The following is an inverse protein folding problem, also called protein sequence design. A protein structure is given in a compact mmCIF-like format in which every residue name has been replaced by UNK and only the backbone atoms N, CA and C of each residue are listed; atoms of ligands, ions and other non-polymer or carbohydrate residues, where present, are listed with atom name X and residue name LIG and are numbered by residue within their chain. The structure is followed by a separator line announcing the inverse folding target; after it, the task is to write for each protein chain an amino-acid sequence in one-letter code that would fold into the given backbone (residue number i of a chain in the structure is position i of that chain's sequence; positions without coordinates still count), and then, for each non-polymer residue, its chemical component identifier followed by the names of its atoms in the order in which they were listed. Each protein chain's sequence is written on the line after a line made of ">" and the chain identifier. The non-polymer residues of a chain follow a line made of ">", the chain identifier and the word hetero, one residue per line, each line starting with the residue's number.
data_IF_550845874770
#
_entry.id   IF_550845874770
#
_cell.length_a   1.000
_cell.length_b   1.000
_cell.length_c   1.000
_cell.angle_alpha   90.00
_cell.angle_beta   90.00
_cell.angle_gamma   90.00
#
_symmetry.space_group_name_H-M   'P 1'
#
loop_
_entity.id
_entity.type
_entity.pdbx_description
1 polymer ?
#
# COMPACT_ATOMS: atom_id res chain seq x y z
N UNK A 1 -10.89 -2.05 -9.22
CA UNK A 1 -10.15 -0.80 -9.25
C UNK A 1 -10.43 0.42 -10.18
N UNK A 2 -11.46 0.45 -11.34
CA UNK A 2 -11.87 1.36 -12.28
C UNK A 2 -12.50 2.32 -11.63
N UNK A 3 -12.93 2.48 -10.76
CA UNK A 3 -13.45 3.76 -10.05
C UNK A 3 -13.03 4.56 -8.94
N UNK A 4 -11.83 3.86 -8.64
CA UNK A 4 -11.16 4.30 -7.92
C UNK A 4 -10.13 5.92 -9.12
N UNK A 5 -9.70 6.90 -7.88
CA UNK A 5 -8.61 8.18 -8.21
C UNK A 5 -7.74 8.10 -7.55
N UNK A 6 -6.66 8.51 -8.13
CA UNK A 6 -5.22 8.38 -7.51
C UNK A 6 -5.48 9.87 -6.79
N UNK A 7 -4.77 10.22 -5.51
CA UNK A 7 -4.97 11.29 -4.92
C UNK A 7 -3.63 11.58 -4.06
N UNK A 8 -2.97 13.01 -3.79
CA UNK A 8 -1.53 13.05 -3.00
C UNK A 8 -2.50 13.04 -1.65
N UNK A 9 -1.59 13.07 -0.95
CA UNK A 9 -1.72 13.26 0.82
C UNK A 9 -1.70 14.33 1.15
N UNK A 10 -1.84 15.53 0.58
CA UNK A 10 -2.18 17.17 0.48
C UNK A 10 -3.70 17.60 0.46
N UNK A 11 -4.18 16.53 -0.91
CA UNK A 11 -5.81 16.25 -1.20
C UNK A 11 -6.67 15.62 -0.25
N UNK A 12 -5.76 15.21 1.05
CA UNK A 12 -6.33 14.20 1.97
C UNK A 12 -6.21 14.97 3.08
N UNK A 13 -5.18 16.11 3.42
CA UNK A 13 -5.36 16.77 4.60
C UNK A 13 -6.56 17.40 5.22
N UNK A 14 -6.64 16.99 6.55
CA UNK A 14 -7.61 17.65 7.60
C UNK A 14 -8.78 16.51 7.57
N UNK A 15 -8.89 15.21 7.17
CA UNK A 15 -9.45 13.53 7.27
C UNK A 15 -8.65 13.14 8.24
N UNK A 16 -9.68 12.77 9.55
CA UNK A 16 -9.12 11.95 10.70
C UNK A 16 -9.26 10.28 9.81
N UNK A 17 -7.93 9.83 10.28
CA UNK A 17 -7.85 7.85 10.39
C UNK A 17 -7.52 7.75 11.72
N UNK A 18 -8.25 6.59 11.47
CA UNK A 18 -8.18 5.51 12.92
C UNK A 18 -6.80 4.88 12.70
N UNK A 19 -6.60 4.69 11.13
CA UNK A 19 -5.68 3.98 10.72
C UNK A 19 -4.95 4.37 9.49
N UNK A 20 -3.56 4.57 9.02
CA UNK A 20 -2.82 4.53 7.87
C UNK A 20 -1.64 3.50 7.83
N UNK A 21 -2.00 2.61 6.70
CA UNK A 21 -0.92 1.86 6.36
C UNK A 21 -0.05 2.02 5.14
N UNK A 22 1.35 2.30 5.51
CA UNK A 22 2.13 2.26 4.75
C UNK A 22 2.79 1.47 4.02
N UNK A 23 2.51 0.98 2.09
CA UNK A 23 2.76 0.06 1.66
C UNK A 23 3.99 -0.31 0.92
N UNK A 24 5.02 0.30 1.06
CA UNK A 24 6.50 1.49 0.66
C UNK A 24 7.38 2.08 1.56
N UNK A 25 8.69 1.83 1.05
CA UNK A 25 9.47 2.81 2.11
C UNK A 25 9.55 4.43 1.62
N UNK A 26 9.45 4.58 0.21
CA UNK A 26 8.89 5.79 -0.12
C UNK A 26 7.80 6.64 0.47
N UNK A 27 6.37 5.44 0.64
CA UNK A 27 5.41 6.12 1.07
C UNK A 27 5.26 6.30 2.27
N UNK A 28 6.19 5.98 3.31
CA UNK A 28 6.61 5.55 4.56
C UNK A 28 7.44 6.82 4.80
N UNK A 29 8.62 7.34 4.43
CA UNK A 29 9.42 8.47 4.26
C UNK A 29 8.28 9.91 3.85
N UNK A 30 7.48 9.74 2.82
CA UNK A 30 7.07 10.56 2.21
C UNK A 30 5.59 11.11 3.02
N UNK A 31 5.04 10.41 3.86
CA UNK A 31 3.92 10.59 4.68
C UNK A 31 3.46 11.93 5.41
N UNK A 32 2.64 12.54 5.14
CA UNK A 32 2.56 13.67 6.08
C UNK A 32 2.58 13.52 7.28
N UNK A 33 2.58 14.48 8.38
CA UNK A 33 2.07 14.67 9.83
C UNK A 33 0.48 13.95 9.47
N UNK A 34 0.54 13.10 10.61
CA UNK A 34 -1.02 12.45 11.18
C UNK A 34 -1.18 13.32 12.90
N UNK A 35 -2.30 13.65 12.55
CA UNK A 35 -2.35 13.54 14.17
C UNK A 35 -2.07 12.49 15.28
N UNK A 36 -1.84 12.90 16.23
CA UNK A 36 -1.48 11.58 17.70
C UNK A 36 -2.11 10.53 17.69
N UNK A 37 -3.51 10.80 17.25
CA UNK A 37 -4.56 9.73 17.66
C UNK A 37 -3.93 8.51 16.50
N UNK A 38 -3.68 8.67 14.95
CA UNK A 38 -3.77 8.09 14.18
C UNK A 38 -2.36 6.86 14.57
N UNK A 39 -3.11 5.69 14.20
CA UNK A 39 -2.21 4.42 14.29
C UNK A 39 -1.66 4.03 13.19
N UNK A 40 -0.49 4.33 12.74
CA UNK A 40 0.89 4.07 11.75
C UNK A 40 1.32 2.88 11.66
N UNK A 41 0.78 2.02 10.52
CA UNK A 41 1.33 0.55 10.48
C UNK A 41 2.27 0.52 8.95
N UNK A 42 3.11 0.08 8.69
CA UNK A 42 4.56 0.17 7.77
C UNK A 42 4.32 -1.72 7.60
N UNK A 43 3.84 -1.82 5.65
CA UNK A 43 4.52 -3.38 5.88
C UNK A 43 4.67 -3.34 4.16
N UNK A 44 5.98 -3.25 3.87
CA UNK A 44 6.90 -3.12 2.60
C UNK A 44 6.26 -4.01 1.73
N UNK A 45 5.44 -3.58 0.06
CA UNK A 45 5.44 -4.67 -1.08
C UNK A 45 6.68 -4.02 -2.47
N UNK A 46 6.83 -5.23 -2.66
CA UNK A 46 7.65 -4.85 -4.12
C UNK A 46 6.75 -4.10 -5.08
N UNK A 47 7.31 -2.89 -5.75
CA UNK A 47 6.13 -1.95 -6.95
C UNK A 47 6.38 -3.16 -7.93
N UNK A 48 5.02 -3.88 -8.76
CA UNK A 48 5.69 -4.72 -9.73
C UNK A 48 5.80 -3.96 -10.90
N UNK A 49 5.24 -2.65 -11.33
CA UNK A 49 6.07 -1.97 -12.35
C UNK A 49 7.54 -2.05 -12.57
N UNK A 50 8.03 -1.90 -11.31
CA UNK A 50 9.95 -2.14 -11.41
C UNK A 50 10.34 -3.38 -11.51
N UNK A 51 9.30 -4.50 -11.20
CA UNK A 51 9.81 -5.59 -10.97
C UNK A 51 9.31 -5.85 -12.26
N UNK A 52 8.78 -5.72 -13.65
CA UNK A 52 7.95 -5.83 -15.01
C UNK A 52 8.59 -5.02 -15.59
N UNK A 53 9.85 -4.22 -15.40
CA UNK A 53 10.61 -3.15 -16.25
C UNK A 53 11.53 -4.09 -17.32
N UNK A 54 11.99 -5.26 -16.86
CA UNK A 54 12.70 -6.22 -17.45
C UNK A 54 11.82 -7.87 -17.75
N UNK A 55 10.78 -7.35 -18.43
CA UNK A 55 9.64 -8.92 -18.68
C UNK A 55 9.75 -8.35 -20.20
N UNK A 56 10.13 -9.45 -20.43
CA UNK A 56 9.94 -9.71 -22.12
C UNK A 56 8.57 -9.74 -22.81
N UNK A 57 7.73 -9.94 -21.85
CA UNK A 57 6.54 -10.28 -22.26
C UNK A 57 5.39 -10.12 -21.41
N UNK A 58 3.58 -9.68 -22.33
CA UNK A 58 2.88 -9.17 -21.17
C UNK A 58 2.64 -10.14 -20.17
N UNK A 59 2.65 -11.65 -20.19
CA UNK A 59 2.77 -12.11 -19.17
C UNK A 59 3.51 -12.49 -18.28
N UNK A 60 4.57 -12.46 -18.87
CA UNK A 60 5.65 -12.06 -17.63
C UNK A 60 5.52 -11.04 -16.91
N UNK A 61 5.26 -9.92 -17.50
CA UNK A 61 4.82 -9.09 -16.31
C UNK A 61 3.71 -8.94 -15.49
N UNK A 62 2.70 -9.66 -16.09
CA UNK A 62 1.35 -9.53 -15.49
C UNK A 62 1.72 -11.07 -13.91
N UNK A 63 2.29 -11.79 -14.42
CA UNK A 63 3.00 -12.29 -13.15
C UNK A 63 3.32 -11.70 -12.03
N UNK A 64 4.26 -10.75 -12.27
CA UNK A 64 4.40 -10.20 -11.54
C UNK A 64 3.40 -9.10 -10.55
N UNK A 65 2.23 -8.92 -11.13
CA UNK A 65 1.28 -7.67 -10.67
C UNK A 65 0.62 -9.09 -9.56
N UNK A 66 -0.16 -9.98 -10.62
CA UNK A 66 -0.36 -11.29 -10.23
C UNK A 66 -0.10 -11.86 -8.40
N UNK A 67 1.45 -11.55 -8.43
CA UNK A 67 1.68 -11.64 -6.97
C UNK A 67 1.91 -11.12 -6.18
N UNK A 68 2.36 -9.69 -5.86
CA UNK A 68 2.27 -8.72 -5.67
C UNK A 68 0.37 -8.19 -4.83
N UNK A 69 -0.40 -8.40 -5.86
CA UNK A 69 -1.50 -8.57 -5.58
C UNK A 69 -2.03 -9.86 -4.32
N UNK A 70 -1.21 -10.70 -4.65
CA UNK A 70 -1.86 -11.77 -3.68
C UNK A 70 -1.13 -11.40 -2.53
N UNK A 71 0.26 -11.17 -2.76
CA UNK A 71 0.48 -10.77 -0.89
C UNK A 71 0.21 -9.51 -0.55
N UNK A 72 -0.53 -8.83 -0.92
CA UNK A 72 -1.36 -7.60 -0.60
C UNK A 72 -2.93 -8.28 -0.03
N UNK A 73 -3.29 -9.14 -0.62
CA UNK A 73 -4.68 -10.11 -0.11
C UNK A 73 -4.58 -11.03 0.71
N UNK A 74 -3.49 -11.55 1.02
CA UNK A 74 -3.50 -12.27 2.41
C UNK A 74 -2.69 -11.36 3.95
N UNK A 75 -1.64 -10.51 3.27
CA UNK A 75 -1.60 -9.08 4.38
C UNK A 75 -3.43 -8.86 5.04
N UNK A 76 -4.18 -8.12 3.75
CA UNK A 76 -5.24 -7.67 4.21
C UNK A 76 -6.13 -8.63 5.19
N UNK A 77 -5.78 -9.93 4.81
CA UNK A 77 -6.79 -11.37 5.56
C UNK A 77 -6.10 -10.97 7.29
N UNK A 78 -4.93 -10.50 7.25
CA UNK A 78 -4.54 -11.32 8.69
C UNK A 78 -4.50 -9.49 9.25
N UNK A 79 -5.17 -8.86 8.33
CA UNK A 79 -5.16 -7.07 9.42
C UNK A 79 -6.41 -6.88 10.07
N UNK A 80 -7.19 -7.74 10.24
CA UNK A 80 -8.13 -7.46 11.71
C UNK A 80 -7.08 -7.99 13.08
N UNK A 81 -6.63 -8.95 12.89
CA UNK A 81 -5.34 -9.91 14.01
C UNK A 81 -4.26 -8.69 14.03
N UNK A 82 -3.83 -8.08 13.02
CA UNK A 82 -2.48 -7.38 13.12
C UNK A 82 -3.28 -5.91 14.04
N UNK A 83 -4.13 -5.47 13.88
CA UNK A 83 -5.09 -4.30 14.18
C UNK A 83 -4.72 -4.31 15.94
N UNK A 84 -5.78 -5.40 16.06
CA UNK A 84 -6.15 -6.13 17.32
C UNK A 84 -5.13 -5.71 18.18
N UNK A 85 -3.61 -6.49 17.95
CA UNK A 85 -2.65 -6.61 19.02
C UNK A 85 -1.91 -5.32 19.35
N UNK A 86 -2.35 -3.94 18.51
CA UNK A 86 -1.27 -2.89 18.60
C UNK A 86 -2.71 -2.05 19.32
#
# INVERSE_FOLDING_TARGET
>A
ISTHTSKTTAALAGLEFDYVVTVCDHARESCPFFPATTRLLHHSFDDPPRLAADARTEEEALSHYRRVRDEIRAYVEELPEILARN
#
